data_IF_166800723322
#
_entry.id   IF_166800723322
#
_cell.length_a   1.000
_cell.length_b   1.000
_cell.length_c   1.000
_cell.angle_alpha   90.00
_cell.angle_beta   90.00
_cell.angle_gamma   90.00
#
_symmetry.space_group_name_H-M   'P 1'
#
loop_
_entity.id
_entity.type
_entity.pdbx_description
1 polymer ?
#
# COMPACT_ATOMS: atom_id res chain seq x y z
N UNK A 1 26.51 3.97 -17.58
CA UNK A 1 25.55 3.30 -18.08
C UNK A 1 24.30 4.41 -17.61
N UNK A 2 24.17 4.36 -19.31
CA UNK A 2 22.22 5.49 -18.75
C UNK A 2 21.22 4.17 -18.25
N UNK A 3 20.59 4.26 -17.40
CA UNK A 3 19.77 3.53 -16.86
C UNK A 3 18.38 3.74 -17.45
N UNK A 4 17.54 2.82 -18.32
CA UNK A 4 16.60 2.96 -18.96
C UNK A 4 15.59 3.22 -17.85
N UNK A 5 14.58 4.33 -18.43
CA UNK A 5 13.42 5.15 -17.68
C UNK A 5 12.68 4.39 -17.60
N UNK A 6 12.34 3.51 -16.43
CA UNK A 6 10.97 2.55 -16.21
C UNK A 6 9.31 3.67 -16.94
N UNK A 7 9.03 3.03 -17.63
CA UNK A 7 7.91 3.24 -18.17
C UNK A 7 6.41 3.02 -17.12
N UNK A 8 5.86 4.13 -16.82
CA UNK A 8 4.94 4.34 -15.69
C UNK A 8 3.30 4.32 -16.65
N UNK A 9 2.70 3.61 -16.00
CA UNK A 9 1.40 3.48 -16.27
C UNK A 9 0.30 4.42 -15.33
N UNK A 10 -0.05 5.52 -15.92
CA UNK A 10 -0.83 6.58 -15.19
C UNK A 10 -1.78 5.86 -14.87
N UNK A 11 -2.59 5.12 -15.88
CA UNK A 11 -4.34 4.15 -16.12
C UNK A 11 -4.60 3.37 -14.70
N UNK A 12 -3.44 2.72 -14.26
CA UNK A 12 -3.47 1.08 -13.36
C UNK A 12 -3.66 2.01 -11.97
N UNK A 13 -3.34 2.70 -11.46
CA UNK A 13 -3.15 3.31 -10.19
C UNK A 13 -2.91 4.68 -9.94
N UNK A 14 -3.44 5.48 -8.60
CA UNK A 14 -3.26 6.47 -8.61
C UNK A 14 -1.90 6.85 -7.93
N UNK A 15 -1.35 5.62 -7.73
CA UNK A 15 0.16 6.17 -7.46
C UNK A 15 1.18 6.34 -8.37
N UNK A 16 0.54 5.75 -9.54
CA UNK A 16 1.32 5.12 -10.84
C UNK A 16 0.77 6.96 -11.43
N UNK A 17 -0.39 7.02 -11.67
CA UNK A 17 -0.69 8.57 -11.70
C UNK A 17 0.29 9.79 -11.16
N UNK A 18 0.12 9.83 -9.81
CA UNK A 18 0.73 10.92 -9.12
C UNK A 18 2.55 10.60 -9.69
N UNK A 19 3.40 9.80 -9.68
CA UNK A 19 5.15 9.44 -9.99
C UNK A 19 5.03 9.70 -11.31
N UNK A 20 3.93 9.64 -12.59
CA UNK A 20 3.86 10.16 -13.87
C UNK A 20 3.73 11.58 -13.97
N UNK A 21 2.93 12.28 -13.15
CA UNK A 21 2.60 13.91 -13.07
C UNK A 21 4.15 14.32 -12.80
N UNK A 22 4.66 13.57 -11.27
CA UNK A 22 5.50 14.20 -10.80
C UNK A 22 7.08 14.53 -12.09
N UNK A 23 7.07 13.30 -12.77
CA UNK A 23 8.12 13.33 -13.69
C UNK A 23 7.94 13.99 -14.84
N UNK A 24 6.72 14.28 -15.36
CA UNK A 24 6.39 15.35 -16.35
C UNK A 24 6.71 16.66 -16.34
N UNK A 25 6.51 17.00 -14.85
CA UNK A 25 6.36 18.46 -14.32
C UNK A 25 8.10 18.43 -14.54
N UNK A 26 8.85 18.21 -13.45
CA UNK A 26 10.22 17.90 -13.52
C UNK A 26 11.01 17.83 -14.71
N UNK A 27 10.37 16.99 -15.56
CA UNK A 27 10.65 17.53 -17.02
C UNK A 27 11.03 18.88 -17.50
N UNK A 28 9.43 19.64 -17.85
CA UNK A 28 9.19 20.47 -18.31
C UNK A 28 9.86 21.88 -16.97
N UNK A 29 10.12 21.51 -16.23
CA UNK A 29 10.97 22.60 -15.00
C UNK A 29 12.32 22.74 -14.99
N UNK A 30 12.50 21.03 -15.73
CA UNK A 30 14.13 21.29 -15.31
C UNK A 30 14.99 20.52 -13.92
N UNK A 31 14.77 21.00 -13.13
CA UNK A 31 14.83 20.35 -11.46
C UNK A 31 15.37 19.18 -11.61
N UNK A 32 16.37 18.64 -11.18
CA UNK A 32 17.35 17.49 -11.28
C UNK A 32 16.52 16.58 -10.31
N UNK A 33 16.23 15.33 -9.84
CA UNK A 33 15.82 14.95 -8.92
C UNK A 33 16.72 15.02 -7.73
N UNK A 34 18.10 15.65 -7.58
CA UNK A 34 19.17 15.76 -6.57
C UNK A 34 18.38 16.88 -5.83
N UNK A 35 17.96 18.18 -6.34
CA UNK A 35 18.06 19.21 -6.22
C UNK A 35 16.54 19.53 -5.76
N UNK A 36 15.38 18.72 -6.28
CA UNK A 36 14.52 18.59 -5.85
C UNK A 36 14.12 18.25 -4.27
N UNK A 37 14.77 17.58 -4.28
CA UNK A 37 15.18 16.48 -2.90
C UNK A 37 15.77 17.36 -2.02
N UNK A 38 16.49 18.25 -2.50
CA UNK A 38 17.21 18.99 -1.26
C UNK A 38 16.55 20.46 -1.08
N UNK A 39 15.58 20.62 -1.93
CA UNK A 39 14.88 21.71 -1.96
C UNK A 39 13.63 20.99 -0.82
N UNK A 40 13.15 19.98 -0.57
CA UNK A 40 12.23 19.07 -0.13
C UNK A 40 12.83 19.06 1.37
N UNK A 41 13.85 18.82 1.97
CA UNK A 41 14.37 18.05 2.69
C UNK A 41 14.50 16.54 2.89
N UNK A 42 14.56 15.73 1.38
CA UNK A 42 14.27 14.74 1.74
C UNK A 42 15.48 14.12 1.04
N UNK A 43 15.69 12.57 0.94
CA UNK A 43 16.75 12.05 0.40
C UNK A 43 16.45 11.60 -0.88
N UNK A 44 17.29 11.84 -1.96
CA UNK A 44 17.08 11.48 -3.35
C UNK A 44 16.16 10.07 -3.46
N UNK A 45 16.95 9.25 -3.13
CA UNK A 45 15.70 7.90 -2.95
C UNK A 45 14.54 8.00 -2.99
N UNK A 46 14.00 9.14 -1.97
CA UNK A 46 12.78 9.15 -1.82
C UNK A 46 11.81 9.66 -3.27
N UNK A 47 12.51 10.51 -3.68
CA UNK A 47 11.50 11.06 -4.61
C UNK A 47 12.22 10.47 -5.95
N UNK A 48 13.04 9.43 -6.29
CA UNK A 48 13.13 8.54 -7.19
C UNK A 48 11.99 7.42 -7.39
N UNK A 49 11.58 6.90 -6.08
CA UNK A 49 10.72 6.25 -5.46
C UNK A 49 9.69 6.71 -5.64
N UNK A 50 9.08 7.19 -5.32
CA UNK A 50 7.76 8.31 -5.70
C UNK A 50 7.92 8.46 -7.47
N UNK A 51 8.58 8.32 -8.21
CA UNK A 51 8.95 8.58 -9.52
C UNK A 51 8.85 7.42 -10.05
N UNK A 52 8.92 6.03 -9.70
CA UNK A 52 8.45 5.09 -9.79
C UNK A 52 7.34 4.73 -9.12
N UNK A 53 6.72 4.93 -8.21
CA UNK A 53 5.23 4.15 -7.32
C UNK A 53 6.07 3.08 -6.55
N UNK A 54 7.23 2.60 -6.78
CA UNK A 54 7.20 1.48 -6.32
C UNK A 54 7.34 1.16 -4.79
N UNK A 55 7.50 2.43 -3.85
CA UNK A 55 7.66 2.37 -2.42
C UNK A 55 6.26 3.23 -1.71
N UNK A 56 5.45 3.17 -0.67
CA UNK A 56 5.27 3.87 -0.52
C UNK A 56 5.96 5.26 0.15
N UNK A 57 4.87 6.11 0.13
CA UNK A 57 5.36 7.86 0.06
C UNK A 57 5.36 8.11 1.50
N UNK A 58 5.84 9.01 2.02
CA UNK A 58 5.80 9.86 3.17
C UNK A 58 4.42 10.62 2.80
N UNK A 59 3.21 10.84 4.27
CA UNK A 59 2.25 11.76 4.21
C UNK A 59 2.37 13.08 3.84
N UNK A 60 3.18 13.48 4.17
CA UNK A 60 3.32 15.11 3.98
C UNK A 60 4.05 14.97 2.69
N UNK A 61 4.91 14.40 1.65
CA UNK A 61 5.94 14.72 1.02
C UNK A 61 4.54 15.24 -0.41
N UNK A 62 3.68 14.82 -0.86
CA UNK A 62 3.04 15.28 -1.69
C UNK A 62 1.93 16.27 -1.56
N UNK A 63 1.54 17.17 -0.03
CA UNK A 63 1.19 18.31 -0.05
C UNK A 63 2.59 19.27 0.14
N UNK A 64 3.68 19.17 0.17
CA UNK A 64 5.23 19.75 -0.10
C UNK A 64 5.17 20.05 -1.28
N UNK A 65 5.03 19.00 -2.43
CA UNK A 65 5.31 19.27 -3.73
C UNK A 65 4.20 20.29 -4.65
N UNK A 66 2.69 19.99 -3.91
CA UNK A 66 2.19 20.81 -4.21
C UNK A 66 2.28 22.25 -3.95
N UNK A 67 2.61 22.66 -3.18
CA UNK A 67 3.45 23.84 -2.55
C UNK A 67 4.61 24.48 -3.04
N UNK A 68 5.53 23.45 -3.19
CA UNK A 68 6.64 23.97 -4.70
C UNK A 68 6.55 24.02 -6.15
N UNK A 69 5.35 23.18 -6.65
CA UNK A 69 5.08 23.26 -7.97
C UNK A 69 3.90 24.41 -7.84
N UNK A 70 3.38 24.96 -6.95
CA UNK A 70 2.12 26.01 -6.91
C UNK A 70 1.22 25.07 -8.05
N UNK A 71 0.53 23.90 -7.47
CA UNK A 71 -0.30 23.33 -7.72
C UNK A 71 -0.95 22.64 -6.87
N UNK A 72 -2.51 23.47 -7.58
CA UNK A 72 -3.94 22.90 -6.25
C UNK A 72 -4.42 21.59 -6.57
N UNK A 73 -3.08 20.73 -5.75
CA UNK A 73 -3.47 19.44 -5.33
C UNK A 73 -3.23 18.39 -6.02
N UNK A 74 -2.68 18.67 -7.37
CA UNK A 74 -2.24 17.47 -7.92
C UNK A 74 -1.57 16.65 -7.38
N UNK A 75 -0.93 17.00 -6.61
CA UNK A 75 -0.31 15.85 -5.86
C UNK A 75 -1.01 15.27 -4.95
N UNK A 76 -1.60 15.97 -3.66
CA UNK A 76 -2.43 15.43 -2.46
C UNK A 76 -3.45 14.42 -3.06
N UNK A 77 -4.29 15.06 -4.05
CA UNK A 77 -5.35 14.29 -4.20
C UNK A 77 -5.44 12.70 -4.50
N UNK A 78 -4.52 12.23 -5.90
CA UNK A 78 -4.21 10.51 -6.23
C UNK A 78 -3.82 10.11 -5.34
N UNK A 79 -2.53 10.93 -4.01
CA UNK A 79 -2.01 10.20 -3.07
C UNK A 79 -3.44 9.77 -2.37
N UNK A 80 -4.35 11.15 -1.63
CA UNK A 80 -5.22 10.49 -0.66
C UNK A 80 -6.26 9.28 -1.93
N UNK A 81 -6.56 9.07 -2.79
CA UNK A 81 -7.25 8.03 -3.63
C UNK A 81 -6.70 6.88 -3.40
N UNK A 82 -4.88 6.86 -3.47
CA UNK A 82 -4.68 5.89 -3.09
C UNK A 82 -4.11 4.89 -2.00
N UNK A 83 -4.29 6.01 -1.05
CA UNK A 83 -4.58 5.20 -0.17
C UNK A 83 -5.91 4.54 0.89
N UNK A 84 -6.92 5.18 -0.11
CA UNK A 84 -8.28 4.36 -0.49
C UNK A 84 -7.88 3.03 -1.25
N UNK A 85 -7.77 2.99 -2.49
CA UNK A 85 -7.08 1.98 -3.09
C UNK A 85 -6.45 1.06 -2.87
N UNK A 86 -5.73 0.93 -1.64
CA UNK A 86 -4.92 -0.24 -0.93
C UNK A 86 -5.38 -0.55 -0.63
N UNK A 87 -6.77 -0.63 0.32
CA UNK A 87 -7.54 -1.51 0.71
C UNK A 87 -8.58 -2.03 -0.63
N UNK A 88 -8.63 -3.92 -0.83
CA UNK A 88 -10.29 -4.62 -0.55
C UNK A 88 -11.36 -3.86 -0.35
N UNK A 89 -12.37 -3.57 -1.34
CA UNK A 89 -13.32 -2.95 -1.13
C UNK A 89 -14.35 -3.58 0.26
N UNK A 90 -14.43 -4.59 0.49
CA UNK A 90 -14.93 -5.05 2.05
C UNK A 90 -14.37 -4.22 2.73
N UNK A 91 -13.21 -3.86 2.80
CA UNK A 91 -12.42 -3.44 3.84
C UNK A 91 -12.48 -1.86 3.91
N UNK A 92 -12.27 -1.26 3.34
CA UNK A 92 -12.47 0.49 2.85
C UNK A 92 -13.44 1.22 3.60
N UNK A 93 -14.35 0.21 4.17
CA UNK A 93 -15.52 1.08 4.71
C UNK A 93 -15.15 1.18 6.16
N UNK A 94 -14.80 0.28 6.51
CA UNK A 94 -13.86 -0.42 8.17
C UNK A 94 -12.62 0.76 8.57
N UNK A 95 -11.74 0.94 7.28
CA UNK A 95 -10.64 1.73 7.27
C UNK A 95 -11.10 3.05 7.60
N UNK A 96 -11.84 3.40 6.38
CA UNK A 96 -12.54 5.15 7.07
C UNK A 96 -13.26 5.48 8.20
N UNK A 97 -13.73 4.11 8.91
CA UNK A 97 -14.15 4.77 9.96
C UNK A 97 -13.10 4.50 11.24
N UNK A 98 -12.33 3.67 10.78
CA UNK A 98 -10.91 3.43 11.69
C UNK A 98 -9.94 4.99 12.14
N UNK A 99 -9.98 5.39 11.07
CA UNK A 99 -9.60 7.02 11.06
C UNK A 99 -10.18 7.97 11.50
N UNK A 100 -11.83 7.61 12.05
CA UNK A 100 -12.30 8.83 12.43
C UNK A 100 -12.35 8.35 14.02
N UNK A 101 -11.78 7.04 14.54
CA UNK A 101 -12.38 6.47 15.80
C UNK A 101 -11.41 7.12 16.80
N UNK A 102 -12.20 7.89 17.95
CA UNK A 102 -11.61 7.71 19.42
C UNK A 102 -10.47 6.39 19.99
N UNK A 103 -11.71 5.39 20.03
CA UNK A 103 -11.42 4.24 20.57
C UNK A 103 -11.09 2.96 19.20
N UNK A 104 -10.40 1.80 18.92
CA UNK A 104 -10.74 0.96 18.82
C UNK A 104 -11.23 -0.16 19.39
N UNK A 105 -12.34 -1.27 19.19
CA UNK A 105 -12.78 -2.14 20.42
C UNK A 105 -12.68 -3.30 19.42
N UNK A 106 -11.83 -4.89 19.75
CA UNK A 106 -11.90 -5.81 18.81
C UNK A 106 -12.10 -7.02 19.53
N UNK A 107 -14.02 -7.44 19.19
CA UNK A 107 -13.73 -8.50 20.27
C UNK A 107 -13.24 -9.88 19.12
N UNK A 108 -12.32 -10.46 20.42
CA UNK A 108 -11.56 -11.50 19.94
C UNK A 108 -12.78 -13.14 20.63
N UNK A 109 -12.99 -14.09 20.21
CA UNK A 109 -12.88 -15.63 20.64
C UNK A 109 -11.71 -16.57 20.40
N UNK A 110 -11.04 -16.26 21.20
CA UNK A 110 -9.73 -17.46 21.80
C UNK A 110 -8.75 -17.25 21.09
N UNK A 111 -8.49 -15.93 20.68
CA UNK A 111 -7.34 -15.05 19.77
C UNK A 111 -6.71 -14.20 20.82
N UNK A 112 -5.89 -13.64 20.02
CA UNK A 112 -4.99 -12.42 20.80
C UNK A 112 -4.58 -11.48 19.69
N UNK A 113 -5.25 -10.30 19.13
CA UNK A 113 -4.91 -9.44 18.43
C UNK A 113 -3.67 -8.94 18.93
N UNK A 114 -2.49 -8.41 18.79
CA UNK A 114 -1.21 -7.84 19.29
C UNK A 114 -0.25 -7.85 18.44
N UNK A 115 0.79 -7.04 19.16
CA UNK A 115 2.20 -7.37 18.98
C UNK A 115 3.12 -8.30 19.05
N UNK A 116 2.25 -9.39 20.51
CA UNK A 116 3.62 -10.41 20.72
C UNK A 116 2.91 -11.61 20.33
N UNK A 117 2.91 -11.71 18.45
CA UNK A 117 2.77 -12.23 17.94
C UNK A 117 3.58 -13.33 17.24
N UNK A 118 4.08 -14.24 17.43
CA UNK A 118 5.19 -14.98 17.38
C UNK A 118 5.04 -15.64 15.88
N UNK A 119 6.45 -16.44 15.09
CA UNK A 119 5.93 -17.10 14.14
C UNK A 119 4.97 -18.35 14.50
N UNK A 120 5.42 -18.79 15.88
CA UNK A 120 4.50 -20.10 16.11
C UNK A 120 3.37 -19.78 16.53
N UNK A 121 3.23 -18.75 16.76
CA UNK A 121 1.31 -18.41 17.11
C UNK A 121 0.62 -18.38 16.01
N UNK A 122 1.57 -17.69 14.69
CA UNK A 122 0.82 -17.65 13.65
C UNK A 122 1.24 -18.41 12.77
N UNK A 123 1.42 -19.95 12.78
CA UNK A 123 1.50 -21.00 12.85
C UNK A 123 0.69 -21.69 13.03
N UNK A 124 0.17 -21.66 14.38
CA UNK A 124 -0.97 -22.33 15.24
C UNK A 124 -2.06 -21.74 14.66
N UNK A 125 -2.42 -20.58 14.60
CA UNK A 125 -4.00 -20.07 14.22
C UNK A 125 -4.09 -20.40 12.27
N UNK A 126 -3.06 -20.49 11.28
CA UNK A 126 -3.00 -20.93 10.18
C UNK A 126 -3.35 -22.42 10.18
N UNK A 127 -2.63 -23.32 11.08
CA UNK A 127 -3.05 -24.61 11.33
C UNK A 127 -4.55 -24.63 11.85
N UNK A 128 -5.13 -23.94 12.83
CA UNK A 128 -6.51 -23.92 13.36
C UNK A 128 -7.40 -23.60 12.22
N UNK A 129 -7.67 -22.81 11.46
CA UNK A 129 -8.29 -22.02 10.02
C UNK A 129 -7.69 -23.51 8.75
N UNK A 130 -7.04 -23.87 8.95
CA UNK A 130 -6.90 -24.74 7.48
C UNK A 130 -6.21 -26.26 8.31
N UNK A 131 -6.50 -26.80 8.42
CA UNK A 131 -6.23 -27.83 9.11
C UNK A 131 -5.55 -29.06 8.78
N UNK A 132 -5.63 -28.99 6.86
CA UNK A 132 -5.28 -29.64 5.76
C UNK A 132 -3.76 -29.45 5.43
N UNK A 133 -3.42 -27.72 5.82
CA UNK A 133 -2.24 -27.56 5.78
C UNK A 133 -0.56 -28.29 6.10
N UNK A 134 0.29 -28.84 5.61
CA UNK A 134 1.34 -29.44 5.89
C UNK A 134 2.45 -28.02 6.03
N UNK A 135 2.96 -28.08 6.60
CA UNK A 135 4.26 -27.06 7.25
C UNK A 135 5.24 -26.45 6.12
N UNK A 136 4.49 -25.38 5.61
CA UNK A 136 5.36 -24.61 4.97
C UNK A 136 5.93 -23.52 5.75
N UNK A 137 6.84 -23.25 6.04
CA UNK A 137 7.52 -21.71 6.76
C UNK A 137 7.45 -20.95 6.03
N UNK A 138 6.29 -20.20 5.87
CA UNK A 138 6.12 -18.93 5.77
C UNK A 138 6.54 -17.53 6.54
N UNK A 139 7.22 -17.31 5.93
CA UNK A 139 7.30 -15.73 6.65
C UNK A 139 6.58 -14.78 6.56
N UNK A 140 6.00 -14.56 7.73
CA UNK A 140 4.36 -13.59 8.17
C UNK A 140 5.63 -12.33 8.21
N UNK A 141 5.72 -11.97 6.98
CA UNK A 141 6.55 -10.51 6.77
C UNK A 141 5.86 -9.08 6.62
N UNK A 142 4.28 -9.77 6.50
CA UNK A 142 3.35 -8.27 6.05
C UNK A 142 1.85 -8.67 7.11
N UNK A 143 2.06 -7.64 8.05
CA UNK A 143 0.66 -8.04 8.57
C UNK A 143 0.04 -7.30 7.74
N UNK A 144 -1.02 -7.47 6.90
CA UNK A 144 -2.03 -6.83 6.84
C UNK A 144 -2.80 -7.58 5.41
N UNK A 145 -1.79 -8.36 4.29
CA UNK A 145 -2.32 -8.35 3.01
C UNK A 145 -3.02 -9.76 2.75
N UNK A 146 -2.55 -10.47 3.76
CA UNK A 146 -2.97 -12.20 3.16
C UNK A 146 -4.60 -12.91 3.58
N UNK A 147 -5.11 -12.19 4.91
CA UNK A 147 -6.10 -12.39 5.01
C UNK A 147 -7.84 -12.79 3.48
N UNK A 148 -6.59 -12.04 2.58
CA UNK A 148 -7.98 -12.29 1.88
C UNK A 148 -7.31 -13.39 0.75
N UNK A 149 -6.83 -14.02 0.84
CA UNK A 149 -6.15 -15.33 -0.56
C UNK A 149 -6.42 -16.91 0.75
N UNK A 150 -6.94 -16.65 1.71
CA UNK A 150 -7.62 -18.03 2.30
C UNK A 150 -9.40 -17.94 1.31
N UNK A 151 -9.70 -16.95 1.49
CA UNK A 151 -11.04 -17.02 1.02
C UNK A 151 -11.51 -17.43 -0.39
N UNK A 152 -10.27 -17.09 -1.49
CA UNK A 152 -10.53 -17.19 -2.68
C UNK A 152 -10.44 -19.36 -2.63
N UNK A 153 -9.47 -19.59 -2.13
CA UNK A 153 -9.96 -21.26 -2.06
C UNK A 153 -10.92 -21.68 -1.49
N UNK A 154 -11.97 -21.21 -0.56
CA UNK A 154 -13.02 -21.97 0.12
C UNK A 154 -14.15 -21.62 -1.29
N UNK A 155 -14.19 -20.10 -1.91
CA UNK A 155 -15.70 -20.10 -2.83
C UNK A 155 -15.72 -21.10 -4.39
N UNK A 156 -14.28 -21.27 -4.43
CA UNK A 156 -13.85 -22.34 -6.00
C UNK A 156 -14.49 -23.67 -5.88
N UNK A 157 -14.54 -24.63 -4.30
CA UNK A 157 -15.03 -25.86 -4.24
C UNK A 157 -16.64 -25.95 -3.48
N UNK A 158 -17.25 -24.56 -3.71
CA UNK A 158 -18.50 -24.94 -3.78
C UNK A 158 -19.47 -24.81 -4.97
N UNK A 159 -18.93 -24.07 -6.14
CA UNK A 159 -19.55 -24.18 -7.57
C UNK A 159 -19.63 -25.45 -8.21
N UNK A 160 -18.57 -26.58 -8.06
CA UNK A 160 -18.30 -28.15 -8.44
C UNK A 160 -19.03 -29.04 -8.14
N UNK A 161 -20.04 -28.66 -6.70
CA UNK A 161 -20.46 -30.05 -5.97
C UNK A 161 -21.82 -30.01 -5.75
N UNK A 162 -22.71 -28.74 -7.24
CA UNK A 162 -24.17 -28.91 -7.60
C UNK A 162 -24.42 -28.96 -9.60
N UNK A 163 -23.34 -29.38 -9.41
CA UNK A 163 -23.65 -30.53 -11.03
C UNK A 163 -23.55 -31.88 -10.60
#
# INVERSE_FOLDING_TARGET
MVTPERVLHPDRSALGLLGYQLRELRKQRGPSPTVLADELRHGKTVIADVETADRPIPLELPAELDRLFQTDGLFAHPFDLSLRESFPDRSRRCMELERLACEIREYTSGTFPGLRQDDDYGLALIRLGNPRTHAARHRCSTRCGDRVRAARGCAGKRAAEQD
#
